data_IF_461576588191
#
_entry.id   IF_461576588191
#
_cell.length_a   1.000
_cell.length_b   1.000
_cell.length_c   1.000
_cell.angle_alpha   90.00
_cell.angle_beta   90.00
_cell.angle_gamma   90.00
#
_symmetry.space_group_name_H-M   'P 1'
#
loop_
_entity.id
_entity.type
_entity.pdbx_description
1 polymer ?
#
# COMPACT_ATOMS: atom_id res chain seq x y z
N UNK A 1 6.63 -27.45 -8.36
CA UNK A 1 6.75 -27.31 -7.10
C UNK A 1 7.62 -26.48 -6.96
N UNK A 2 7.40 -24.94 -6.03
CA UNK A 2 8.35 -23.86 -6.30
C UNK A 2 9.09 -24.19 -5.11
N UNK A 3 10.36 -24.06 -5.18
CA UNK A 3 11.47 -24.58 -3.92
C UNK A 3 11.89 -23.39 -3.46
N UNK A 4 10.94 -22.79 -2.70
CA UNK A 4 11.07 -21.40 -2.07
C UNK A 4 11.87 -21.03 -0.75
N UNK A 5 13.44 -22.28 -1.23
CA UNK A 5 14.06 -22.51 0.03
C UNK A 5 15.89 -21.96 -0.33
N UNK A 6 16.07 -20.89 0.14
CA UNK A 6 17.48 -20.58 -0.59
C UNK A 6 19.22 -21.26 0.46
N UNK A 7 19.46 -22.05 -0.02
CA UNK A 7 20.42 -22.65 0.48
C UNK A 7 22.23 -22.62 -0.10
N UNK A 8 22.75 -22.46 1.31
CA UNK A 8 24.12 -21.98 0.93
C UNK A 8 25.11 -23.13 1.35
N UNK A 9 25.26 -24.15 0.14
CA UNK A 9 26.17 -25.37 0.06
C UNK A 9 27.21 -25.31 1.00
N UNK A 10 28.15 -24.43 0.80
CA UNK A 10 29.52 -24.72 1.43
C UNK A 10 29.11 -24.87 3.19
N UNK A 11 27.97 -24.56 3.64
CA UNK A 11 27.50 -25.31 5.19
C UNK A 11 26.47 -25.28 5.50
N UNK A 12 25.65 -25.75 4.61
CA UNK A 12 24.22 -26.28 4.36
C UNK A 12 23.22 -25.28 5.13
N UNK A 13 23.76 -23.80 5.21
CA UNK A 13 22.47 -23.03 5.83
C UNK A 13 21.74 -23.50 4.61
N UNK A 14 19.83 -23.84 4.85
CA UNK A 14 18.64 -23.12 4.44
C UNK A 14 18.22 -22.30 5.23
N UNK A 15 17.83 -21.07 4.57
CA UNK A 15 16.73 -20.11 4.63
C UNK A 15 15.44 -20.57 4.19
N UNK A 16 13.95 -21.28 5.19
CA UNK A 16 13.30 -21.82 4.72
C UNK A 16 11.76 -20.79 4.92
N UNK A 17 11.95 -19.47 5.25
CA UNK A 17 11.07 -18.21 5.31
C UNK A 17 11.81 -16.99 5.88
N UNK A 18 11.10 -16.07 4.57
CA UNK A 18 12.26 -14.82 5.00
C UNK A 18 10.83 -13.82 5.75
N UNK A 19 10.59 -13.09 6.89
CA UNK A 19 9.83 -12.42 7.69
C UNK A 19 10.07 -11.29 7.63
N UNK A 20 8.95 -9.91 6.38
CA UNK A 20 9.40 -8.35 6.65
C UNK A 20 8.92 -8.38 7.82
N UNK A 21 9.51 -7.71 8.50
CA UNK A 21 9.13 -7.11 10.15
C UNK A 21 8.75 -5.49 10.13
N UNK A 22 9.52 -4.85 9.26
CA UNK A 22 9.47 -3.48 8.82
C UNK A 22 10.04 -2.79 7.45
N UNK A 23 9.51 -1.93 6.88
CA UNK A 23 9.86 -1.62 5.94
C UNK A 23 9.89 -0.09 5.80
N UNK A 24 10.75 0.98 5.72
CA UNK A 24 10.30 2.74 5.68
C UNK A 24 11.35 2.97 4.83
N UNK A 25 11.49 4.13 4.16
CA UNK A 25 11.58 4.86 3.17
C UNK A 25 13.01 5.28 3.93
N UNK A 26 14.34 5.31 3.60
CA UNK A 26 15.82 6.10 4.45
C UNK A 26 15.67 7.35 3.31
N UNK A 27 14.92 7.84 2.85
CA UNK A 27 15.24 9.08 1.81
C UNK A 27 13.86 9.98 2.87
N UNK A 28 14.09 10.71 3.21
CA UNK A 28 13.23 12.18 3.61
C UNK A 28 11.99 12.82 2.17
N UNK A 29 12.80 12.92 1.53
CA UNK A 29 12.16 13.57 0.12
C UNK A 29 10.97 12.44 -0.42
N UNK A 30 11.46 11.19 -0.41
CA UNK A 30 10.74 9.56 -0.54
C UNK A 30 9.46 10.09 0.35
N UNK A 31 9.79 9.76 1.68
CA UNK A 31 8.83 9.91 2.73
C UNK A 31 7.79 11.01 2.48
N UNK A 32 8.07 12.09 2.64
CA UNK A 32 7.79 13.12 2.11
C UNK A 32 6.25 12.81 0.91
N UNK A 33 6.70 12.71 -0.45
CA UNK A 33 6.18 12.55 -1.49
C UNK A 33 4.80 11.33 -1.14
N UNK A 34 5.49 10.15 -0.51
CA UNK A 34 4.46 9.39 -0.38
C UNK A 34 3.37 9.56 0.53
N UNK A 35 3.88 10.52 1.97
CA UNK A 35 2.57 11.02 2.37
C UNK A 35 1.66 11.78 1.72
N UNK A 36 2.29 12.72 1.19
CA UNK A 36 0.91 13.88 0.11
C UNK A 36 0.38 12.59 -0.89
N UNK A 37 1.17 11.90 -1.26
CA UNK A 37 0.03 11.19 -2.39
C UNK A 37 -0.41 10.09 -1.35
N UNK A 38 -0.90 9.85 -0.34
CA UNK A 38 -1.43 9.23 0.79
C UNK A 38 -2.96 10.37 0.74
N UNK A 39 -2.46 11.33 1.20
CA UNK A 39 -3.81 12.24 1.65
C UNK A 39 -4.37 12.77 0.60
N UNK A 40 -3.47 13.04 -0.78
CA UNK A 40 -4.10 12.75 -2.16
C UNK A 40 -5.16 11.82 -2.40
N UNK A 41 -5.30 10.94 -1.88
CA UNK A 41 -6.02 9.48 -2.53
C UNK A 41 -7.30 9.87 -1.86
N UNK A 42 -6.59 10.13 -0.41
CA UNK A 42 -7.81 10.04 0.16
C UNK A 42 -8.97 11.37 0.72
N UNK A 43 -8.50 12.57 -0.58
CA UNK A 43 -9.32 13.41 -0.69
C UNK A 43 -10.01 13.44 -2.24
N UNK A 44 -9.12 13.01 -2.98
CA UNK A 44 -9.97 12.57 -4.13
C UNK A 44 -11.27 11.16 -3.87
N UNK A 45 -11.00 10.44 -2.78
CA UNK A 45 -11.88 9.11 -2.78
C UNK A 45 -13.26 9.95 -1.97
N UNK A 46 -12.81 10.77 -1.21
CA UNK A 46 -13.95 11.89 -0.23
C UNK A 46 -14.52 12.42 -1.33
N UNK A 47 -14.31 13.32 -1.94
CA UNK A 47 -14.53 14.10 -2.86
C UNK A 47 -15.53 13.29 -3.97
N UNK A 48 -15.15 11.92 -4.31
CA UNK A 48 -15.60 11.07 -5.10
C UNK A 48 -17.20 10.80 -4.95
N UNK A 49 -16.92 10.05 -3.14
CA UNK A 49 -18.17 9.63 -2.26
C UNK A 49 -19.19 10.96 -1.82
N UNK A 50 -18.78 12.15 -1.75
CA UNK A 50 -19.74 13.40 -1.80
C UNK A 50 -20.07 13.78 -2.74
N UNK A 51 -19.60 13.24 -3.78
CA UNK A 51 -20.60 14.05 -5.01
C UNK A 51 -21.26 12.87 -5.34
N UNK A 52 -20.82 11.28 -5.03
CA UNK A 52 -22.10 10.71 -5.44
C UNK A 52 -23.06 10.28 -4.59
N UNK A 53 -22.80 10.43 -3.35
CA UNK A 53 -24.13 11.17 -2.32
C UNK A 53 -25.09 11.93 -2.90
N UNK A 54 -24.56 13.36 -3.23
CA UNK A 54 -25.19 14.68 -3.68
C UNK A 54 -25.99 13.95 -4.78
N UNK A 55 -25.57 13.51 -5.88
CA UNK A 55 -26.66 12.82 -7.12
C UNK A 55 -27.41 12.36 -6.64
N UNK A 56 -26.91 11.03 -5.45
CA UNK A 56 -28.06 9.95 -5.41
C UNK A 56 -29.43 10.71 -4.71
N UNK A 57 -28.92 11.99 -3.67
CA UNK A 57 -29.59 12.63 -2.74
C UNK A 57 -31.10 13.67 -3.86
N UNK A 58 -30.06 14.43 -4.53
CA UNK A 58 -31.05 15.28 -5.44
C UNK A 58 -31.84 14.05 -6.47
N UNK A 59 -31.35 12.60 -6.64
CA UNK A 59 -32.23 11.71 -8.09
C UNK A 59 -33.42 11.55 -6.58
N UNK A 60 -33.20 11.30 -5.48
CA UNK A 60 -34.69 10.90 -4.40
C UNK A 60 -35.36 12.29 -4.87
N UNK A 61 -35.01 13.47 -4.84
CA UNK A 61 -35.95 14.61 -4.42
C UNK A 61 -36.83 14.91 -5.70
N UNK A 62 -36.61 14.21 -6.68
CA UNK A 62 -37.38 14.03 -8.05
C UNK A 62 -38.73 12.81 -8.34
#
# INVERSE_FOLDING_TARGET
>A
CVCDRIIFPQNNLAITSIDIQSVEPVDQHTRDALQKSVQLAIEITTNSQEAAAQHEASRREQ
#
